data_IF_218026859751
#
_entry.id   IF_218026859751
#
_cell.length_a   1.000
_cell.length_b   1.000
_cell.length_c   1.000
_cell.angle_alpha   90.00
_cell.angle_beta   90.00
_cell.angle_gamma   90.00
#
_symmetry.space_group_name_H-M   'P 1'
#
loop_
_entity.id
_entity.type
_entity.pdbx_description
1 polymer ?
#
# COMPACT_ATOMS: atom_id res chain seq x y z
N UNK A 1 5.75 6.43 21.45
CA UNK A 1 6.09 5.86 20.77
C UNK A 1 6.33 6.33 18.78
N UNK A 2 8.00 5.53 18.30
CA UNK A 2 7.78 6.29 17.30
C UNK A 2 7.47 5.09 16.18
N UNK A 3 7.05 5.49 14.96
CA UNK A 3 7.15 4.01 13.90
C UNK A 3 8.42 4.23 13.17
N UNK A 4 9.27 2.86 12.81
CA UNK A 4 10.01 2.71 11.91
C UNK A 4 9.81 2.25 10.45
N UNK A 5 10.70 1.77 9.79
CA UNK A 5 10.60 1.11 8.71
C UNK A 5 11.35 0.11 8.43
N UNK A 6 11.28 -1.46 8.16
CA UNK A 6 12.71 -1.92 7.38
C UNK A 6 12.19 -2.58 6.24
N UNK A 7 13.70 -2.71 5.51
CA UNK A 7 13.62 -3.95 4.21
C UNK A 7 13.26 -5.15 4.63
N UNK A 8 11.91 -5.57 4.15
CA UNK A 8 12.05 -7.20 4.15
C UNK A 8 12.82 -8.04 3.20
N UNK A 9 12.83 -9.63 3.42
CA UNK A 9 13.08 -10.34 2.13
C UNK A 9 12.04 -10.26 1.31
N UNK A 10 12.31 -11.11 0.38
CA UNK A 10 11.51 -10.98 -0.73
C UNK A 10 10.20 -11.89 -0.55
N UNK A 11 8.98 -11.09 -0.77
CA UNK A 11 8.10 -11.35 0.02
C UNK A 11 7.28 -12.17 1.25
N UNK A 12 8.09 -11.22 2.28
CA UNK A 12 8.44 -11.37 3.50
C UNK A 12 7.27 -10.39 4.29
N UNK A 13 6.80 -9.76 3.48
CA UNK A 13 6.60 -8.23 4.01
C UNK A 13 5.31 -9.07 5.43
N UNK A 14 4.20 -10.01 4.92
CA UNK A 14 3.37 -10.15 5.70
C UNK A 14 3.90 -10.82 7.18
N UNK A 15 4.59 -11.85 6.90
CA UNK A 15 5.84 -12.71 7.84
C UNK A 15 6.64 -11.64 8.84
N UNK A 16 7.32 -10.59 8.23
CA UNK A 16 7.63 -10.18 8.97
C UNK A 16 6.59 -9.33 10.06
N UNK A 17 5.47 -8.40 9.41
CA UNK A 17 4.49 -8.25 10.45
C UNK A 17 3.95 -9.07 11.39
N UNK A 18 3.47 -10.41 10.85
CA UNK A 18 3.38 -11.13 12.18
C UNK A 18 4.09 -11.85 12.93
N UNK A 19 5.71 -11.95 12.71
CA UNK A 19 6.31 -12.06 13.64
C UNK A 19 6.66 -10.49 14.28
N UNK A 20 6.39 -9.34 14.37
CA UNK A 20 6.68 -8.36 15.29
C UNK A 20 4.98 -8.35 16.20
N UNK A 21 3.99 -8.83 15.51
CA UNK A 21 2.80 -8.98 16.35
C UNK A 21 3.15 -10.02 17.43
N UNK A 22 3.49 -11.08 17.11
CA UNK A 22 3.72 -12.13 18.11
C UNK A 22 4.92 -12.03 18.91
N UNK A 23 5.16 -10.84 19.22
CA UNK A 23 6.74 -10.00 19.92
C UNK A 23 6.02 -9.18 20.74
N UNK A 24 4.85 -8.59 20.12
CA UNK A 24 4.06 -7.56 21.31
C UNK A 24 4.09 -6.18 20.57
N UNK A 25 4.58 -5.94 19.36
CA UNK A 25 5.14 -4.52 18.58
C UNK A 25 4.32 -4.81 17.76
N UNK A 26 3.94 -3.35 17.62
CA UNK A 26 2.60 -3.02 16.75
C UNK A 26 3.36 -2.84 15.16
N UNK A 27 2.71 -3.96 14.33
CA UNK A 27 3.57 -3.42 12.82
C UNK A 27 2.11 -3.05 12.12
N UNK A 28 2.58 -2.42 10.61
CA UNK A 28 1.88 -2.49 9.38
C UNK A 28 2.41 -2.68 8.01
N UNK A 29 1.60 -3.47 7.40
CA UNK A 29 2.10 -3.38 5.92
C UNK A 29 0.63 -3.07 5.15
N UNK A 30 0.92 -1.67 4.25
CA UNK A 30 0.18 -1.39 3.59
C UNK A 30 0.10 -1.95 2.42
N UNK A 31 -1.44 -2.57 2.10
CA UNK A 31 -1.89 -3.71 1.33
C UNK A 31 -2.99 -3.38 0.61
N UNK A 32 -2.83 -3.98 -0.94
CA UNK A 32 -4.42 -4.25 -1.47
C UNK A 32 -5.20 -5.07 -1.00
N UNK A 33 -6.59 -5.28 -1.11
CA UNK A 33 -7.52 -6.13 -1.07
C UNK A 33 -7.95 -6.11 -2.51
N UNK A 34 -7.60 -7.28 -3.19
CA UNK A 34 -8.87 -7.47 -4.16
C UNK A 34 -9.56 -8.96 -4.56
N UNK A 35 -11.17 -8.53 -4.89
CA UNK A 35 -11.56 -9.45 -5.29
C UNK A 35 -11.34 -9.74 -6.47
N UNK A 36 -10.56 -11.33 -6.82
CA UNK A 36 -11.05 -11.72 -8.35
C UNK A 36 -11.79 -13.02 -8.55
N UNK A 37 -12.47 -12.75 -9.33
CA UNK A 37 -13.64 -13.69 -10.13
C UNK A 37 -12.86 -15.15 -11.02
N UNK A 38 -12.86 -16.14 -10.76
CA UNK A 38 -12.57 -17.06 -11.22
C UNK A 38 -13.63 -17.97 -11.97
N UNK A 39 -13.59 -19.01 -12.93
CA UNK A 39 -14.90 -18.75 -12.94
C UNK A 39 -15.67 -19.66 -12.50
N UNK A 40 -15.18 -19.94 -11.52
CA UNK A 40 -16.42 -21.35 -10.77
C UNK A 40 -16.21 -20.80 -8.85
N UNK A 41 -15.48 -19.31 -8.38
CA UNK A 41 -15.44 -18.47 -7.05
C UNK A 41 -15.02 -17.20 -7.05
N UNK A 42 -15.50 -16.66 -6.38
CA UNK A 42 -14.41 -15.60 -5.69
C UNK A 42 -13.60 -15.25 -5.27
N UNK A 43 -12.31 -15.11 -5.34
CA UNK A 43 -11.10 -15.22 -4.30
C UNK A 43 -10.79 -14.10 -4.07
N UNK A 44 -10.47 -13.38 -2.75
CA UNK A 44 -9.78 -12.39 -2.49
C UNK A 44 -8.14 -12.29 -2.06
N UNK A 45 -7.93 -11.76 -2.64
CA UNK A 45 -6.01 -11.72 -3.08
C UNK A 45 -5.29 -10.44 -2.24
N UNK A 46 -4.33 -10.83 -1.27
CA UNK A 46 -3.63 -9.66 -0.74
C UNK A 46 -2.64 -9.42 -1.55
N UNK A 47 -2.15 -8.37 -1.62
CA UNK A 47 -1.06 -7.77 -1.91
C UNK A 47 -0.39 -6.43 -1.48
N UNK A 48 0.70 -6.64 -1.45
CA UNK A 48 1.44 -5.95 -0.70
C UNK A 48 1.44 -3.97 -1.48
N UNK A 49 1.25 -2.99 -1.12
CA UNK A 49 1.04 -1.89 -1.56
C UNK A 49 2.12 -1.22 -2.03
N UNK A 50 3.56 -1.75 -1.10
CA UNK A 50 5.22 -0.95 -1.27
C UNK A 50 5.42 -2.45 -0.89
N UNK A 51 6.43 -2.74 -1.92
CA UNK A 51 6.97 -3.92 -1.89
C UNK A 51 8.34 -3.89 -1.19
N UNK A 52 8.36 -4.83 0.13
CA UNK A 52 9.83 -4.85 0.40
C UNK A 52 9.68 -3.94 2.26
N UNK A 53 8.70 -3.62 2.30
CA UNK A 53 8.99 -3.10 3.17
C UNK A 53 7.41 -3.20 4.30
N UNK A 54 8.27 -2.74 6.07
CA UNK A 54 7.24 -3.73 7.07
C UNK A 54 7.66 -1.91 7.99
N UNK A 55 5.95 -1.70 8.58
CA UNK A 55 6.00 -0.51 9.27
C UNK A 55 5.97 -0.92 10.74
N UNK A 56 6.54 -0.42 11.74
CA UNK A 56 6.94 -1.02 13.33
C UNK A 56 6.96 0.16 13.89
N UNK A 57 6.64 -0.01 15.52
CA UNK A 57 6.16 0.92 16.51
C UNK A 57 6.99 0.56 17.26
N UNK A 58 8.04 1.25 18.04
CA UNK A 58 8.65 1.37 19.34
C UNK A 58 8.78 2.52 19.97
N UNK A 59 9.13 2.70 21.39
CA UNK A 59 9.60 3.75 21.69
C UNK A 59 11.31 4.46 21.11
N UNK A 60 11.83 3.22 21.03
CA UNK A 60 13.36 3.91 20.12
C UNK A 60 13.97 2.83 19.14
N UNK A 61 14.56 2.98 18.64
CA UNK A 61 15.54 1.85 17.19
C UNK A 61 15.85 1.22 18.47
N UNK A 62 15.77 0.01 18.49
CA UNK A 62 16.45 -0.81 19.18
C UNK A 62 16.66 -2.12 18.18
N UNK A 63 17.96 -1.97 17.21
CA UNK A 63 18.62 -2.91 16.67
C UNK A 63 18.81 -4.53 16.46
N UNK A 64 19.19 -4.98 17.92
CA UNK A 64 19.32 -5.90 18.54
C UNK A 64 17.89 -6.89 18.42
N UNK A 65 16.57 -5.89 18.78
CA UNK A 65 15.39 -6.39 19.12
C UNK A 65 15.12 -6.49 17.39
N UNK A 66 15.50 -5.69 16.70
CA UNK A 66 14.83 -5.53 15.24
C UNK A 66 15.14 -6.70 14.37
N UNK A 67 16.18 -6.90 14.67
CA UNK A 67 17.55 -8.06 13.73
C UNK A 67 16.76 -9.49 14.18
N UNK A 68 16.15 -9.55 15.24
CA UNK A 68 15.82 -11.21 16.05
C UNK A 68 15.18 -10.82 14.65
N UNK A 69 14.19 -10.33 14.05
CA UNK A 69 13.26 -10.98 13.05
C UNK A 69 13.69 -11.36 11.83
N UNK A 70 13.32 -12.83 11.66
CA UNK A 70 13.91 -13.12 10.30
C UNK A 70 13.87 -13.30 9.22
N UNK A 71 12.41 -12.26 8.90
CA UNK A 71 11.99 -12.18 7.60
C UNK A 71 12.52 -10.16 7.26
N UNK A 72 13.79 -9.99 8.15
CA UNK A 72 13.86 -8.86 8.18
C UNK A 72 15.10 -8.56 7.30
N UNK A 73 15.41 -7.61 5.97
CA UNK A 73 16.86 -7.51 6.12
C UNK A 73 17.65 -6.44 6.63
N UNK A 74 17.39 -5.32 6.72
CA UNK A 74 17.77 -4.26 7.58
C UNK A 74 16.96 -3.34 7.66
N UNK A 75 17.08 -2.29 8.77
CA UNK A 75 15.94 -1.18 9.25
C UNK A 75 16.37 -0.14 8.38
N UNK A 76 15.30 0.60 7.53
CA UNK A 76 15.72 2.03 6.44
C UNK A 76 16.69 2.86 7.34
N UNK A 77 17.94 3.58 6.76
CA UNK A 77 18.45 4.27 7.71
C UNK A 77 18.64 5.52 6.53
N UNK A 78 18.82 6.85 7.62
CA UNK A 78 19.33 8.30 6.49
C UNK A 78 20.12 8.45 7.34
N UNK A 79 21.24 8.79 6.74
CA UNK A 79 22.40 9.25 7.56
C UNK A 79 22.34 8.69 9.27
N UNK A 80 23.02 7.56 8.46
CA UNK A 80 23.23 6.69 9.58
C UNK A 80 22.45 6.18 11.24
N UNK A 81 20.92 6.93 11.13
CA UNK A 81 19.94 6.89 11.82
C UNK A 81 18.94 6.33 11.20
N UNK A 82 18.29 5.36 12.05
CA UNK A 82 16.69 4.57 12.01
C UNK A 82 15.50 5.83 11.44
N UNK A 83 15.19 5.58 10.36
CA UNK A 83 14.15 6.88 9.32
C UNK A 83 13.08 6.32 11.02
N UNK A 84 12.34 7.72 11.33
CA UNK A 84 11.39 8.06 11.52
C UNK A 84 10.26 8.35 10.97
N UNK A 85 8.93 7.65 11.44
CA UNK A 85 8.03 8.38 10.57
C UNK A 85 6.81 8.95 11.77
N UNK A 86 5.94 9.85 10.87
CA UNK A 86 5.18 10.07 11.89
C UNK A 86 3.82 9.12 11.66
N UNK A 87 3.31 9.21 13.10
CA UNK A 87 2.04 8.45 13.12
C UNK A 87 0.57 8.80 11.99
N UNK A 88 0.98 10.14 11.86
CA UNK A 88 -0.53 10.62 11.10
C UNK A 88 0.03 10.45 9.52
N UNK A 89 1.46 10.24 9.00
CA UNK A 89 1.45 9.17 7.87
C UNK A 89 1.06 7.76 7.67
N UNK A 90 1.57 7.06 8.92
CA UNK A 90 0.54 5.66 8.56
C UNK A 90 -0.49 5.76 8.19
N UNK A 91 -1.46 6.66 9.29
CA UNK A 91 -2.75 6.61 9.21
C UNK A 91 -3.50 7.26 8.25
N UNK A 92 -2.65 8.46 7.44
CA UNK A 92 -3.01 8.75 6.15
C UNK A 92 -2.87 7.55 4.98
N UNK A 93 -1.77 7.02 5.11
CA UNK A 93 -2.09 5.39 4.13
C UNK A 93 -3.02 4.43 4.35
N UNK A 94 -3.49 4.06 5.95
CA UNK A 94 -4.78 3.57 6.45
C UNK A 94 -5.75 3.94 5.36
N UNK A 95 -5.93 5.45 5.61
CA UNK A 95 -6.66 6.06 5.12
C UNK A 95 -7.60 5.74 3.70
N UNK A 96 -5.99 6.32 2.69
CA UNK A 96 -6.27 6.08 1.46
C UNK A 96 -5.91 4.80 0.87
N UNK A 97 -6.07 3.30 1.82
CA UNK A 97 -5.90 2.26 1.43
C UNK A 97 -7.07 1.60 1.35
N UNK A 98 -7.83 1.96 2.77
CA UNK A 98 -9.21 1.77 3.14
C UNK A 98 -10.19 1.96 2.28
N UNK A 99 -10.32 2.98 1.17
CA UNK A 99 -11.11 3.54 0.29
C UNK A 99 -11.11 2.96 -1.21
N UNK A 100 -9.51 1.95 -1.25
CA UNK A 100 -9.55 0.79 -2.19
C UNK A 100 -10.43 -0.25 -1.99
N UNK A 101 -11.38 -0.40 -2.46
CA UNK A 101 -12.61 -1.31 -2.25
C UNK A 101 -12.22 -2.52 -3.61
N UNK A 102 -12.32 -3.60 -3.56
CA UNK A 102 -12.62 -4.72 -4.04
C UNK A 102 -13.57 -4.47 -5.69
N UNK A 103 -15.11 -4.00 -5.29
CA UNK A 103 -15.02 -3.36 -6.19
C UNK A 103 -14.84 -2.21 -6.54
N UNK A 104 -15.16 -1.86 -7.69
CA UNK A 104 -14.72 -0.54 -8.73
C UNK A 104 -15.74 0.45 -8.05
N UNK A 105 -15.69 1.06 -7.05
CA UNK A 105 -17.05 2.31 -5.82
C UNK A 105 -16.40 2.94 -6.76
N UNK A 106 -15.93 3.44 -7.85
CA UNK A 106 -16.04 4.78 -8.71
C UNK A 106 -16.35 4.27 -10.00
N UNK A 107 -17.23 6.02 -10.43
CA UNK A 107 -17.61 5.46 -11.86
C UNK A 107 -17.42 7.10 -12.60
N UNK A 108 -18.40 6.96 -13.55
CA UNK A 108 -18.27 8.27 -14.64
C UNK A 108 -18.36 9.85 -13.49
N UNK A 109 -17.63 10.90 -13.40
CA UNK A 109 -18.11 11.95 -12.42
C UNK A 109 -17.45 11.88 -11.45
N UNK A 110 -16.67 10.70 -10.83
CA UNK A 110 -15.58 10.76 -9.75
C UNK A 110 -13.93 10.96 -9.99
N UNK A 111 -13.46 11.67 -9.02
CA UNK A 111 -12.13 11.78 -9.17
C UNK A 111 -11.69 10.65 -8.11
N UNK A 112 -10.36 10.25 -8.98
CA UNK A 112 -9.27 9.34 -8.62
C UNK A 112 -8.23 9.62 -8.46
N UNK A 113 -7.30 8.99 -7.50
CA UNK A 113 -6.17 9.09 -7.62
C UNK A 113 -4.91 7.90 -8.00
N UNK A 114 -4.13 8.51 -8.89
CA UNK A 114 -3.35 6.71 -9.35
C UNK A 114 -1.93 6.28 -8.44
N UNK A 115 -2.42 5.09 -7.99
CA UNK A 115 -1.23 5.27 -6.87
C UNK A 115 -0.13 3.92 -7.12
N UNK A 116 0.05 3.75 -8.28
CA UNK A 116 1.07 3.31 -8.76
C UNK A 116 1.63 3.50 -10.25
N UNK A 117 2.53 2.89 -11.12
CA UNK A 117 3.05 3.39 -12.38
C UNK A 117 3.45 4.46 -12.66
N UNK A 118 3.38 4.88 -13.89
CA UNK A 118 3.96 6.73 -14.83
C UNK A 118 3.40 7.27 -14.07
N UNK A 119 2.02 6.84 -13.55
CA UNK A 119 1.10 8.55 -13.75
C UNK A 119 1.29 8.42 -11.73
N UNK A 120 1.74 8.18 -11.11
CA UNK A 120 1.88 7.82 -9.67
C UNK A 120 1.72 9.17 -8.83
N UNK A 121 0.73 9.38 -7.87
CA UNK A 121 0.41 10.38 -7.12
C UNK A 121 -0.28 12.03 -8.48
N UNK A 122 -0.85 11.16 -9.58
CA UNK A 122 -2.22 11.83 -10.00
C UNK A 122 -3.23 12.18 -9.66
N UNK A 123 -3.91 12.99 -9.99
CA UNK A 123 -5.46 12.80 -9.85
C UNK A 123 -6.05 13.56 -11.41
N UNK A 124 -7.44 12.73 -11.49
CA UNK A 124 -8.37 12.64 -12.34
C UNK A 124 -9.46 12.26 -12.47
N UNK A 125 -10.68 12.90 -13.15
CA UNK A 125 -11.85 12.82 -13.11
C UNK A 125 -12.02 11.58 -14.17
N UNK A 126 -12.96 10.37 -13.50
CA UNK A 126 -13.40 9.41 -14.29
C UNK A 126 -14.21 10.06 -15.07
N UNK A 127 -14.10 9.73 -16.36
CA UNK A 127 -14.68 9.62 -17.59
C UNK A 127 -15.37 8.17 -18.21
N UNK A 128 -14.89 7.37 -17.55
CA UNK A 128 -15.65 5.71 -17.95
C UNK A 128 -14.66 4.77 -17.30
N UNK A 129 -15.47 3.50 -17.23
CA UNK A 129 -14.75 2.45 -16.97
C UNK A 129 -15.65 1.02 -18.21
N UNK A 130 -14.33 0.61 -18.62
CA UNK A 130 -14.53 -0.57 -19.17
C UNK A 130 -13.62 -1.99 -18.88
N UNK A 131 -14.59 -2.99 -18.56
CA UNK A 131 -14.03 -3.95 -18.16
C UNK A 131 -12.67 -3.79 -17.24
N UNK A 132 -11.70 -4.03 -17.65
CA UNK A 132 -10.43 -3.97 -16.32
C UNK A 132 -9.75 -2.60 -17.14
N UNK A 133 -10.72 -1.84 -17.42
CA UNK A 133 -9.94 0.15 -17.87
C UNK A 133 -10.39 0.85 -17.19
N UNK A 134 -10.22 1.35 -17.01
CA UNK A 134 -10.54 3.23 -16.40
C UNK A 134 -9.81 4.21 -17.25
N UNK A 135 -10.71 5.06 -17.93
CA UNK A 135 -10.59 6.54 -18.55
C UNK A 135 -10.86 7.17 -17.78
N UNK A 136 -9.32 8.11 -17.37
CA UNK A 136 -9.12 9.37 -16.69
C UNK A 136 -8.98 10.50 -17.29
N UNK A 137 -9.76 11.65 -16.97
CA UNK A 137 -9.31 13.14 -17.72
C UNK A 137 -8.12 13.85 -16.38
N UNK A 138 -7.28 13.88 -17.09
CA UNK A 138 -5.76 14.52 -16.99
C UNK A 138 -5.37 15.90 -16.99
N UNK A 139 -5.32 16.47 -16.54
CA UNK A 139 -5.21 18.24 -17.66
C UNK A 139 -5.81 17.75 -19.07
N UNK A 140 -7.20 17.49 -19.22
CA UNK A 140 -7.81 17.69 -20.59
C UNK A 140 -7.57 16.55 -21.54
N UNK A 141 -6.63 15.67 -20.82
CA UNK A 141 -6.16 14.79 -21.57
C UNK A 141 -6.89 13.21 -21.34
N UNK A 142 -7.65 12.18 -22.23
CA UNK A 142 -7.97 11.19 -21.89
C UNK A 142 -6.74 10.42 -21.91
N UNK A 143 -6.82 9.52 -20.71
CA UNK A 143 -5.55 8.49 -20.44
C UNK A 143 -6.47 6.98 -20.09
N UNK A 144 -6.37 6.28 -20.64
CA UNK A 144 -6.68 4.85 -20.21
C UNK A 144 -5.76 3.89 -20.04
N UNK A 145 -6.21 3.68 -18.78
CA UNK A 145 -5.39 2.85 -17.58
C UNK A 145 -6.36 1.31 -17.20
N UNK A 146 -4.99 0.42 -17.51
CA UNK A 146 -5.27 -0.73 -16.84
C UNK A 146 -5.32 -0.94 -15.68
N UNK A 147 -6.65 -1.61 -14.88
CA UNK A 147 -6.69 -1.90 -14.02
C UNK A 147 -5.72 -2.95 -12.73
N UNK A 148 -5.47 -3.82 -13.91
CA UNK A 148 -4.51 -5.42 -13.35
C UNK A 148 -3.25 -4.08 -13.52
N UNK A 149 -2.78 -3.57 -14.52
CA UNK A 149 -0.99 -2.89 -14.21
C UNK A 149 -1.36 -1.57 -13.28
N UNK A 150 -2.31 -0.89 -12.82
CA UNK A 150 -2.89 0.44 -12.45
C UNK A 150 -3.40 0.60 -11.29
N UNK A 151 -3.07 0.73 -9.88
CA UNK A 151 -4.20 0.80 -8.86
C UNK A 151 -4.43 2.21 -8.87
N UNK A 152 -5.75 2.55 -8.55
CA UNK A 152 -6.41 3.73 -8.72
C UNK A 152 -7.91 3.72 -7.26
N UNK A 153 -7.82 5.08 -6.33
CA UNK A 153 -8.81 4.97 -5.44
C UNK A 153 -9.37 6.37 -5.70
N UNK A 154 -10.74 6.05 -5.22
CA UNK A 154 -11.32 6.86 -5.23
C UNK A 154 -11.05 8.36 -4.17
N UNK A 155 -11.49 9.24 -4.71
CA UNK A 155 -10.85 10.68 -3.39
C UNK A 155 -11.99 11.20 -3.75
N UNK A 156 -12.36 11.59 -2.24
CA UNK A 156 -13.61 12.79 -2.24
C UNK A 156 -12.96 14.53 -2.14
#
# INVERSE_FOLDING_TARGET
MKWFVAHTKSRCEMKASDFFKKTGVESYVPVFEEKRQWSDRTKKIITPAISGYVFFRLEKADYSFINHNPFLRNVVRRFGQAVEIDGSEIQTMKDCLKHYTDDLSFGAGDTVKVLSGVLKNKKGLVDGVENNFVILLINSIKVKLSLNATKVVAVS
#
